data_IF_443444633544
#
_entry.id   IF_443444633544
#
_cell.length_a   1.000
_cell.length_b   1.000
_cell.length_c   1.000
_cell.angle_alpha   90.00
_cell.angle_beta   90.00
_cell.angle_gamma   90.00
#
_symmetry.space_group_name_H-M   'P 1'
#
loop_
_entity.id
_entity.type
_entity.pdbx_description
1 polymer ?
#
# COMPACT_ATOMS: atom_id res chain seq x y z
N UNK A 1 65.66 3.09 11.13
CA UNK A 1 64.66 3.04 12.05
C UNK A 1 63.68 3.50 10.49
N UNK A 2 62.54 3.24 9.97
CA UNK A 2 61.74 3.81 9.76
C UNK A 2 61.07 2.87 8.48
N UNK A 3 59.87 2.07 8.96
CA UNK A 3 58.79 0.73 8.71
C UNK A 3 58.11 1.84 8.11
N UNK A 4 57.56 1.70 6.55
CA UNK A 4 57.03 2.50 5.52
C UNK A 4 55.37 1.37 6.40
N UNK A 5 54.73 2.44 7.20
CA UNK A 5 53.69 1.65 7.27
C UNK A 5 52.11 1.98 6.11
N UNK A 6 51.75 0.51 5.37
CA UNK A 6 51.06 0.16 4.01
C UNK A 6 49.48 0.87 5.02
N UNK A 7 49.23 2.22 4.89
CA UNK A 7 47.85 2.97 4.98
C UNK A 7 47.03 1.86 4.28
N UNK A 8 46.00 1.03 4.97
CA UNK A 8 45.05 -0.02 4.45
C UNK A 8 43.81 1.05 3.75
N UNK A 9 43.47 1.48 2.51
CA UNK A 9 42.91 1.94 1.84
C UNK A 9 41.16 1.23 2.74
N UNK A 10 40.14 2.24 3.31
CA UNK A 10 38.73 1.21 3.94
C UNK A 10 37.94 0.78 2.84
N UNK A 11 38.04 -0.49 2.63
CA UNK A 11 37.23 -1.40 1.75
C UNK A 11 35.64 -0.61 2.12
N UNK A 12 35.93 0.14 1.31
CA UNK A 12 34.13 0.56 0.99
C UNK A 12 33.50 -0.66 0.77
N UNK A 13 32.82 -0.92 2.02
CA UNK A 13 31.65 -2.14 2.13
C UNK A 13 30.70 -1.13 2.01
N UNK A 14 29.92 -1.28 0.56
CA UNK A 14 28.76 -0.86 0.51
C UNK A 14 27.71 -0.87 1.44
N UNK A 15 27.08 0.09 2.25
CA UNK A 15 26.37 0.40 3.30
C UNK A 15 25.19 -0.14 3.04
N UNK A 16 24.68 -1.08 2.01
CA UNK A 16 23.19 -1.59 1.41
C UNK A 16 23.54 -2.61 0.59
N UNK A 17 24.46 -3.76 1.18
CA UNK A 17 24.89 -5.20 0.52
C UNK A 17 24.26 -5.71 2.03
N UNK A 18 23.22 -6.39 1.76
CA UNK A 18 22.60 -7.63 2.16
C UNK A 18 22.91 -8.66 1.41
N UNK A 19 24.13 -9.78 1.07
CA UNK A 19 24.65 -10.54 0.31
C UNK A 19 23.58 -10.88 -0.94
N UNK A 20 22.20 -11.07 -0.19
CA UNK A 20 21.48 -11.54 -1.37
C UNK A 20 20.36 -10.04 -2.28
N UNK A 21 20.58 -9.09 -2.02
CA UNK A 21 20.68 -7.78 -2.34
C UNK A 21 18.66 -7.59 -2.18
N UNK A 22 17.99 -7.87 -1.09
CA UNK A 22 17.03 -7.93 -0.31
C UNK A 22 17.03 -6.57 0.43
N UNK A 23 15.83 -6.18 1.25
CA UNK A 23 16.10 -4.39 1.85
C UNK A 23 15.08 -5.28 3.34
N UNK A 24 14.62 -6.76 2.99
CA UNK A 24 14.09 -7.00 4.68
C UNK A 24 14.04 -8.73 3.48
N UNK A 25 14.26 -9.75 5.11
CA UNK A 25 14.12 -11.01 5.43
C UNK A 25 13.34 -11.51 5.86
N UNK A 26 11.62 -11.75 6.23
CA UNK A 26 10.86 -11.86 6.74
C UNK A 26 10.58 -13.31 7.35
N UNK A 27 10.66 -13.21 8.57
CA UNK A 27 10.08 -14.82 9.17
C UNK A 27 8.97 -15.24 9.11
N UNK A 28 7.80 -14.51 8.85
CA UNK A 28 6.58 -14.26 8.26
C UNK A 28 6.07 -14.59 7.28
N UNK A 29 5.84 -15.41 6.56
CA UNK A 29 5.30 -15.57 4.93
C UNK A 29 4.33 -13.99 4.43
N UNK A 30 5.06 -12.94 3.78
CA UNK A 30 4.53 -12.24 3.27
C UNK A 30 3.03 -11.77 3.51
N UNK A 31 2.66 -12.99 2.68
CA UNK A 31 0.39 -12.24 2.54
C UNK A 31 -0.02 -13.63 3.87
N UNK A 32 0.77 -14.08 4.49
CA UNK A 32 0.33 -15.07 5.30
C UNK A 32 -0.56 -15.00 5.84
N UNK A 33 -1.45 -13.65 6.83
CA UNK A 33 -2.41 -13.27 7.13
C UNK A 33 -3.69 -12.75 6.59
N UNK A 34 -3.45 -12.89 4.98
CA UNK A 34 -4.66 -12.82 4.00
C UNK A 34 -5.60 -13.37 3.68
N UNK A 35 -5.53 -14.81 4.54
CA UNK A 35 -6.51 -15.51 4.21
C UNK A 35 -7.48 -15.54 5.08
N UNK A 36 -7.24 -15.09 6.70
CA UNK A 36 -8.03 -14.64 7.81
C UNK A 36 -7.75 -13.32 8.04
N UNK A 37 -7.96 -12.12 7.10
CA UNK A 37 -8.33 -10.87 7.36
C UNK A 37 -9.99 -10.57 7.72
N UNK A 38 -10.11 -10.09 8.53
CA UNK A 38 -12.00 -9.95 8.98
C UNK A 38 -12.41 -9.29 7.78
N UNK A 39 -13.27 -9.30 7.56
CA UNK A 39 -14.38 -8.75 6.63
C UNK A 39 -14.66 -7.21 7.18
N UNK A 40 -14.56 -6.21 6.24
CA UNK A 40 -15.18 -4.46 6.67
C UNK A 40 -16.31 -4.64 6.19
N UNK A 41 -17.00 -4.34 8.14
CA UNK A 41 -18.02 -4.53 8.70
C UNK A 41 -18.86 -3.10 7.60
N UNK A 42 -20.51 -3.43 7.79
CA UNK A 42 -21.23 -1.99 6.89
C UNK A 42 -22.33 -2.11 8.15
N UNK A 43 -22.10 -0.49 8.62
CA UNK A 43 -22.50 -0.10 9.70
C UNK A 43 -24.18 0.20 9.55
N UNK A 44 -24.59 -0.23 10.77
CA UNK A 44 -25.94 -0.31 10.70
C UNK A 44 -26.53 1.42 10.00
N UNK A 45 -27.94 0.92 9.63
CA UNK A 45 -28.60 1.83 8.72
C UNK A 45 -28.80 3.48 9.32
N UNK A 46 -29.48 3.46 10.81
CA UNK A 46 -29.41 4.11 11.42
C UNK A 46 -28.02 4.78 12.08
N UNK A 47 -27.27 3.91 12.22
CA UNK A 47 -25.86 4.85 12.52
C UNK A 47 -25.05 5.61 11.86
N UNK A 48 -25.08 5.10 10.52
CA UNK A 48 -24.91 5.73 9.15
C UNK A 48 -25.78 7.41 9.18
N UNK A 49 -26.82 7.20 9.34
CA UNK A 49 -27.97 8.41 8.85
C UNK A 49 -27.55 9.50 10.31
N UNK A 50 -27.44 9.28 11.27
CA UNK A 50 -27.24 9.51 12.85
C UNK A 50 -25.91 10.35 12.40
N UNK A 51 -25.25 9.56 12.14
CA UNK A 51 -23.70 10.84 11.64
C UNK A 51 -23.56 11.24 10.48
N UNK A 52 -24.07 11.17 9.66
CA UNK A 52 -24.56 11.65 8.66
C UNK A 52 -24.79 13.40 9.11
N UNK A 53 -26.31 13.34 9.78
CA UNK A 53 -26.87 14.78 10.29
C UNK A 53 -25.64 15.19 11.35
N UNK A 54 -25.17 14.56 11.83
CA UNK A 54 -24.24 15.66 13.08
C UNK A 54 -22.71 16.02 11.83
N UNK A 55 -22.20 15.00 10.78
CA UNK A 55 -21.48 15.97 9.78
C UNK A 55 -21.90 16.99 9.38
N UNK A 56 -23.39 17.51 8.83
CA UNK A 56 -23.93 17.43 7.94
C UNK A 56 -24.31 19.26 8.95
N UNK A 57 -24.60 19.49 10.40
CA UNK A 57 -25.24 20.16 10.83
C UNK A 57 -23.79 21.81 11.12
N UNK A 58 -23.00 20.93 11.38
CA UNK A 58 -21.67 22.52 11.42
C UNK A 58 -21.63 23.28 9.62
N UNK A 59 -21.88 22.27 8.47
CA UNK A 59 -21.60 23.33 7.52
C UNK A 59 -23.13 24.02 6.90
N UNK A 60 -24.30 23.94 7.54
CA UNK A 60 -25.28 24.39 6.80
C UNK A 60 -26.14 25.27 7.58
N UNK A 61 -27.14 25.99 7.12
CA UNK A 61 -27.71 27.09 8.38
C UNK A 61 -28.87 25.88 8.54
N UNK A 62 -29.56 26.54 9.70
CA UNK A 62 -30.79 25.66 10.23
C UNK A 62 -32.12 25.48 9.13
N UNK A 63 -32.24 26.56 8.48
CA UNK A 63 -33.47 25.90 7.80
C UNK A 63 -32.77 24.48 6.84
N UNK A 64 -31.60 25.02 6.16
CA UNK A 64 -31.10 23.77 5.23
C UNK A 64 -30.90 22.56 6.38
N UNK A 65 -30.36 22.50 7.44
CA UNK A 65 -30.33 21.62 8.19
C UNK A 65 -31.97 20.97 8.48
N UNK A 66 -32.59 21.56 8.43
CA UNK A 66 -34.31 20.86 8.82
C UNK A 66 -34.54 20.06 7.39
N UNK A 67 -34.72 20.56 6.07
CA UNK A 67 -34.61 20.02 5.23
C UNK A 67 -33.73 18.94 5.06
N UNK A 68 -32.35 18.92 5.62
CA UNK A 68 -31.89 17.56 5.39
C UNK A 68 -32.39 16.67 6.34
N UNK A 69 -33.04 16.81 7.23
CA UNK A 69 -33.43 16.00 8.74
C UNK A 69 -34.51 14.95 8.03
N UNK A 70 -35.46 16.12 7.36
CA UNK A 70 -36.72 15.40 6.53
C UNK A 70 -36.37 14.47 5.67
N UNK A 71 -35.15 14.88 4.22
CA UNK A 71 -35.01 13.81 3.72
C UNK A 71 -34.08 12.45 3.79
N UNK A 72 -33.25 13.01 5.10
CA UNK A 72 -33.27 11.84 6.00
C UNK A 72 -34.35 10.89 6.58
N UNK A 73 -35.34 11.39 6.80
CA UNK A 73 -36.19 10.61 7.45
C UNK A 73 -36.92 9.98 6.53
N UNK A 74 -37.38 10.77 5.35
CA UNK A 74 -37.92 10.18 4.16
C UNK A 74 -36.89 8.63 3.69
N UNK A 75 -35.57 9.09 3.82
CA UNK A 75 -34.84 8.07 2.72
C UNK A 75 -34.96 6.71 4.01
N UNK A 76 -35.09 6.94 5.27
CA UNK A 76 -34.77 5.85 6.81
C UNK A 76 -36.49 4.88 6.06
N UNK A 77 -37.56 5.92 6.24
CA UNK A 77 -38.54 5.17 6.00
C UNK A 77 -38.92 4.70 4.59
N UNK A 78 -38.74 4.93 3.41
CA UNK A 78 -38.57 4.85 1.91
C UNK A 78 -37.78 3.72 1.84
N UNK A 79 -36.61 4.19 0.81
CA UNK A 79 -36.14 3.21 -0.45
C UNK A 79 -34.49 2.65 0.71
N UNK A 80 -34.23 3.37 1.35
CA UNK A 80 -33.14 3.12 2.37
C UNK A 80 -33.21 2.28 2.70
N UNK A 81 -33.60 1.50 3.67
CA UNK A 81 -33.99 0.05 4.27
C UNK A 81 -33.71 -1.47 3.34
N UNK A 82 -34.48 -0.72 1.68
CA UNK A 82 -34.28 -1.81 0.81
C UNK A 82 -32.74 -1.82 -0.16
N UNK A 83 -31.88 -0.80 -0.53
CA UNK A 83 -30.85 -0.72 -0.95
C UNK A 83 -29.52 -1.03 0.54
N UNK A 84 -30.08 -0.45 1.71
CA UNK A 84 -29.31 -1.28 2.67
C UNK A 84 -29.59 -2.86 2.46
N UNK A 85 -30.48 -3.65 2.89
CA UNK A 85 -30.29 -5.23 2.50
C UNK A 85 -29.80 -5.57 1.42
N UNK A 86 -30.04 -4.76 0.25
CA UNK A 86 -29.56 -5.09 -1.02
C UNK A 86 -27.71 -4.87 -1.31
N UNK A 87 -27.41 -4.10 -0.33
CA UNK A 87 -26.09 -3.95 0.24
C UNK A 87 -25.28 -5.01 1.04
N UNK A 88 -26.04 -5.85 2.04
CA UNK A 88 -25.48 -6.49 2.86
C UNK A 88 -25.98 -8.14 1.80
N UNK A 89 -27.19 -8.33 1.13
CA UNK A 89 -27.11 -9.34 0.31
C UNK A 89 -25.90 -9.28 -0.63
N UNK A 90 -25.66 -8.65 -1.05
CA UNK A 90 -24.06 -8.47 -1.90
C UNK A 90 -22.93 -8.51 -1.95
N UNK A 91 -22.74 -8.39 -0.15
CA UNK A 91 -21.67 -7.89 0.87
C UNK A 91 -21.35 -9.64 0.93
N UNK A 92 -22.75 -10.29 1.33
CA UNK A 92 -22.92 -11.75 1.86
C UNK A 92 -22.57 -12.69 0.90
N UNK A 93 -22.84 -12.43 -0.49
CA UNK A 93 -22.61 -12.98 -1.59
C UNK A 93 -21.02 -13.01 -2.43
N UNK A 94 -20.53 -11.49 -1.70
CA UNK A 94 -18.60 -11.95 -2.05
C UNK A 94 -17.88 -11.87 -0.90
N UNK A 95 -17.91 -12.76 -0.24
CA UNK A 95 -16.70 -12.63 1.16
C UNK A 95 -15.41 -13.03 0.80
N UNK A 96 -15.35 -12.70 -0.20
CA UNK A 96 -13.72 -12.60 -1.06
C UNK A 96 -13.10 -11.28 -0.75
N UNK A 97 -14.39 -10.59 -0.95
CA UNK A 97 -13.49 -8.74 -1.23
C UNK A 97 -14.10 -8.00 -0.19
N UNK A 98 -14.28 -6.68 0.21
CA UNK A 98 -14.84 -5.68 0.60
C UNK A 98 -15.89 -5.06 0.02
N UNK A 99 -17.20 -4.46 0.34
CA UNK A 99 -18.50 -4.12 0.04
C UNK A 99 -18.27 -2.82 -1.24
N UNK A 100 -16.87 -2.08 -0.95
CA UNK A 100 -16.60 -0.73 -1.05
C UNK A 100 -15.50 -0.98 -2.35
N UNK A 101 -14.92 -2.10 -1.90
CA UNK A 101 -13.40 -1.78 -2.85
C UNK A 101 -13.73 -1.80 -4.38
N UNK A 102 -14.87 -2.47 -4.87
CA UNK A 102 -15.00 -2.12 -6.68
C UNK A 102 -15.53 -0.77 -6.93
N UNK A 103 -15.85 -0.51 -6.04
CA UNK A 103 -17.30 0.91 -6.41
C UNK A 103 -15.90 1.67 -5.84
N UNK A 104 -15.45 2.29 -5.43
CA UNK A 104 -14.03 2.96 -5.21
C UNK A 104 -13.33 3.02 -5.77
N UNK A 105 -12.69 1.65 -6.37
CA UNK A 105 -11.77 1.82 -7.59
C UNK A 105 -12.71 2.20 -9.16
N UNK A 106 -13.48 1.62 -9.30
CA UNK A 106 -14.48 2.40 -10.00
C UNK A 106 -14.86 4.22 -10.34
N UNK A 107 -15.25 4.76 -9.33
CA UNK A 107 -14.84 5.71 -8.84
C UNK A 107 -14.19 7.01 -9.87
N UNK A 108 -12.78 6.48 -9.17
CA UNK A 108 -11.32 6.76 -9.92
C UNK A 108 -11.25 6.40 -11.10
N UNK A 109 -11.36 5.24 -11.54
CA UNK A 109 -11.54 4.48 -13.20
C UNK A 109 -12.19 5.43 -14.64
N UNK A 110 -13.20 5.88 -13.92
CA UNK A 110 -14.38 6.74 -14.81
C UNK A 110 -14.22 7.95 -14.84
N UNK A 111 -13.64 8.79 -13.57
CA UNK A 111 -13.44 9.83 -13.16
C UNK A 111 -12.70 10.47 -14.82
N UNK A 112 -12.86 11.27 -15.56
CA UNK A 112 -12.20 12.15 -16.83
C UNK A 112 -11.48 13.59 -16.30
N UNK A 113 -11.20 13.95 -15.13
CA UNK A 113 -10.42 14.96 -14.57
C UNK A 113 -9.10 14.61 -14.60
N UNK A 114 -8.10 15.36 -15.64
CA UNK A 114 -6.91 15.55 -15.19
C UNK A 114 -6.16 14.50 -13.72
N UNK A 115 -5.54 13.75 -13.81
CA UNK A 115 -4.94 13.02 -12.52
C UNK A 115 -4.01 14.16 -12.15
N UNK A 116 -2.74 15.07 -12.44
CA UNK A 116 -2.38 15.58 -12.08
C UNK A 116 -2.94 16.64 -11.15
N UNK A 117 -2.78 16.77 -9.72
CA UNK A 117 -3.47 18.02 -9.00
C UNK A 117 -4.91 17.63 -8.58
N UNK A 118 -5.98 16.59 -9.38
CA UNK A 118 -6.78 16.30 -8.75
C UNK A 118 -6.62 14.94 -8.05
N UNK A 119 -5.71 14.07 -8.28
CA UNK A 119 -5.69 12.77 -7.57
C UNK A 119 -3.85 12.12 -7.32
N UNK A 120 -3.18 12.96 -8.27
CA UNK A 120 -1.83 12.25 -8.16
C UNK A 120 -1.04 13.01 -6.97
N UNK A 121 -0.96 12.49 -5.50
CA UNK A 121 -0.54 13.05 -4.44
C UNK A 121 1.37 12.73 -4.84
N UNK A 122 1.94 13.84 -3.87
CA UNK A 122 3.34 13.69 -4.39
C UNK A 122 3.62 13.87 -2.63
N UNK A 123 4.95 13.19 -2.13
CA UNK A 123 5.71 12.65 -1.31
C UNK A 123 6.79 13.19 -1.69
N UNK A 124 7.83 14.18 -0.97
CA UNK A 124 9.12 14.48 -0.68
C UNK A 124 10.06 14.00 -0.05
N UNK A 125 11.28 13.35 -0.59
CA UNK A 125 12.16 12.77 0.50
C UNK A 125 13.10 13.49 1.13
N UNK A 126 13.58 13.20 2.29
CA UNK A 126 14.75 13.71 2.68
C UNK A 126 15.76 13.95 2.20
N UNK A 127 16.65 15.12 2.19
CA UNK A 127 18.14 15.01 1.70
C UNK A 127 18.72 13.66 2.47
N UNK A 128 20.04 12.96 1.92
CA UNK A 128 21.10 12.38 2.68
C UNK A 128 21.48 13.23 3.64
N UNK A 129 21.95 12.62 5.09
CA UNK A 129 23.04 13.58 5.60
C UNK A 129 24.33 13.64 5.33
N UNK A 130 24.61 12.34 4.37
CA UNK A 130 25.73 12.79 3.66
C UNK A 130 25.57 13.87 2.40
N UNK A 131 26.22 15.17 2.59
CA UNK A 131 26.13 15.69 1.12
C UNK A 131 26.51 15.60 -0.07
N UNK A 132 27.67 14.75 -0.09
CA UNK A 132 28.31 14.41 -1.52
C UNK A 132 27.38 13.05 -1.88
N UNK A 133 26.11 12.54 -1.07
CA UNK A 133 25.61 11.80 -1.96
C UNK A 133 24.00 11.93 -2.88
N UNK A 134 23.96 13.66 -2.32
CA UNK A 134 22.67 14.32 -2.81
C UNK A 134 23.02 15.00 -4.07
N UNK A 135 24.54 14.30 -4.52
CA UNK A 135 24.21 14.85 -6.31
C UNK A 135 23.12 14.09 -6.91
N UNK A 136 22.52 14.59 -8.32
CA UNK A 136 21.73 14.06 -9.27
C UNK A 136 22.02 12.65 -9.77
N UNK A 137 23.00 12.75 -9.97
CA UNK A 137 23.65 11.14 -10.62
C UNK A 137 23.19 9.93 -9.43
N UNK A 138 23.89 10.48 -8.03
CA UNK A 138 24.34 9.51 -7.38
C UNK A 138 22.92 9.25 -6.65
N UNK A 139 22.07 10.01 -6.42
CA UNK A 139 21.01 10.13 -5.90
C UNK A 139 20.30 9.34 -6.06
N UNK A 140 20.49 9.04 -7.96
CA UNK A 140 18.69 8.84 -8.55
C UNK A 140 19.48 7.23 -8.27
N UNK A 141 20.96 7.16 -8.67
CA UNK A 141 21.17 5.77 -8.93
C UNK A 141 20.99 5.13 -7.72
N UNK A 142 20.98 5.41 -6.43
CA UNK A 142 20.54 5.30 -5.61
C UNK A 142 19.27 4.46 -4.94
N UNK A 143 18.28 5.52 -5.43
CA UNK A 143 17.33 5.62 -5.10
C UNK A 143 16.64 4.71 -6.03
N UNK A 144 17.18 4.11 -7.45
CA UNK A 144 16.98 3.80 -8.49
C UNK A 144 17.22 2.18 -7.58
N UNK A 145 18.22 2.01 -7.43
CA UNK A 145 18.75 0.43 -6.94
C UNK A 145 18.52 -0.14 -5.73
N UNK A 146 17.59 1.39 -4.68
CA UNK A 146 16.71 0.71 -3.58
C UNK A 146 15.56 0.16 -4.26
N UNK A 147 14.79 1.17 -4.61
CA UNK A 147 13.56 0.56 -5.43
C UNK A 147 13.42 -0.57 -5.95
N UNK A 148 14.24 -1.18 -6.67
CA UNK A 148 14.62 -2.59 -7.29
C UNK A 148 15.27 -3.34 -5.71
N UNK A 149 15.96 -3.51 -5.13
CA UNK A 149 15.62 -3.91 -3.92
C UNK A 149 14.11 -4.36 -3.25
N UNK A 150 13.44 -3.28 -3.12
CA UNK A 150 12.16 -3.64 -2.54
C UNK A 150 10.98 -4.17 -3.58
N UNK A 151 11.57 -4.02 -4.91
CA UNK A 151 10.39 -4.91 -6.07
C UNK A 151 10.98 -6.07 -5.56
N UNK A 152 12.40 -6.47 -5.22
CA UNK A 152 12.45 -8.00 -5.35
C UNK A 152 12.41 -8.72 -4.20
N UNK A 153 12.78 -7.80 -3.52
CA UNK A 153 12.15 -8.14 -1.81
C UNK A 153 10.58 -8.65 -1.98
N UNK A 154 9.60 -7.59 -2.77
CA UNK A 154 8.04 -8.05 -2.67
C UNK A 154 7.90 -9.41 -3.40
N UNK A 155 8.60 -9.25 -4.56
CA UNK A 155 8.17 -10.30 -5.77
C UNK A 155 8.64 -11.69 -4.87
N UNK A 156 9.49 -11.90 -4.23
CA UNK A 156 10.65 -12.74 -3.31
C UNK A 156 9.78 -13.36 -2.51
N UNK A 157 8.71 -12.67 -1.90
CA UNK A 157 7.92 -12.78 -1.03
C UNK A 157 8.69 -12.93 0.48
N UNK A 158 9.44 -12.05 0.65
CA UNK A 158 10.93 -11.63 1.84
C UNK A 158 10.26 -10.49 2.50
N UNK A 159 9.45 -9.43 2.01
CA UNK A 159 8.65 -8.20 2.73
C UNK A 159 8.13 -8.83 4.13
N UNK A 160 8.33 -7.94 4.98
CA UNK A 160 7.48 -8.30 6.18
C UNK A 160 5.94 -8.40 6.13
N UNK A 161 5.14 -8.90 6.77
CA UNK A 161 3.32 -8.60 6.72
C UNK A 161 3.57 -7.38 7.60
N UNK A 162 2.46 -6.25 7.14
CA UNK A 162 2.27 -5.30 7.34
C UNK A 162 0.92 -5.45 8.86
N UNK A 163 1.75 -4.81 9.42
CA UNK A 163 0.55 -5.40 10.84
C UNK A 163 0.61 -3.94 11.98
N UNK A 164 -0.22 -3.57 11.93
CA UNK A 164 -0.52 -2.49 13.14
C UNK A 164 -0.68 -2.74 14.51
N UNK A 165 0.87 -2.45 15.51
CA UNK A 165 0.96 -3.34 17.02
C UNK A 165 -0.15 -2.15 17.59
N UNK A 166 -1.09 -2.59 18.57
CA UNK A 166 -0.91 -1.75 19.95
C UNK A 166 -0.76 -2.34 20.99
N UNK A 167 0.06 -3.12 21.30
CA UNK A 167 1.40 -3.81 21.92
C UNK A 167 2.18 -4.04 21.71
N UNK A 168 3.00 -3.09 21.57
CA UNK A 168 4.56 -3.09 20.81
C UNK A 168 5.20 -4.63 21.62
N UNK A 169 5.37 -4.30 22.80
CA UNK A 169 6.46 -5.00 23.55
C UNK A 169 6.01 -6.63 23.94
N UNK A 170 4.70 -7.12 23.59
CA UNK A 170 4.21 -8.32 23.14
C UNK A 170 4.18 -8.67 21.88
N UNK A 171 3.75 -8.05 20.82
CA UNK A 171 4.07 -8.22 18.94
C UNK A 171 5.40 -7.78 18.33
N UNK A 172 6.47 -6.84 19.32
CA UNK A 172 7.48 -6.48 18.05
C UNK A 172 8.40 -7.62 18.57
N UNK A 173 8.14 -8.90 19.10
CA UNK A 173 9.17 -10.08 19.38
C UNK A 173 9.25 -10.91 18.53
N UNK A 174 10.66 -11.44 18.50
CA UNK A 174 10.53 -12.89 17.41
C UNK A 174 10.26 -14.73 17.86
N UNK A 175 9.80 -14.11 19.55
CA UNK A 175 8.67 -15.13 19.77
C UNK A 175 7.52 -15.33 18.84
N UNK A 176 6.61 -14.03 18.98
CA UNK A 176 5.31 -13.30 18.55
C UNK A 176 5.81 -13.75 16.27
N UNK A 177 7.01 -13.33 16.32
CA UNK A 177 6.68 -13.67 14.77
C UNK A 177 6.87 -15.50 14.68
N UNK A 178 7.56 -16.07 15.53
CA UNK A 178 7.60 -17.80 14.84
C UNK A 178 6.63 -18.16 15.48
N UNK A 179 5.48 -18.00 16.63
CA UNK A 179 4.31 -17.93 16.92
C UNK A 179 3.13 -18.10 15.67
N UNK A 180 3.52 -17.03 15.09
CA UNK A 180 2.67 -16.32 14.13
C UNK A 180 3.22 -17.26 12.76
N UNK A 181 4.30 -17.15 12.17
CA UNK A 181 4.86 -18.39 11.71
C UNK A 181 3.74 -19.61 11.47
N UNK A 182 3.93 -20.35 12.34
CA UNK A 182 3.52 -21.67 12.69
C UNK A 182 1.99 -21.45 12.71
N UNK A 183 1.24 -20.66 13.57
CA UNK A 183 -0.57 -20.59 13.21
C UNK A 183 -0.96 -20.69 11.49
N UNK A 184 -1.64 -21.72 11.09
CA UNK A 184 -2.45 -21.89 9.75
C UNK A 184 -3.07 -20.26 9.33
N UNK A 185 -2.59 -20.17 7.90
CA UNK A 185 -3.37 -18.73 7.30
C UNK A 185 -4.70 -18.98 7.71
N UNK A 186 -5.76 -19.69 7.28
CA UNK A 186 -7.04 -19.58 8.00
C UNK A 186 -7.41 -18.91 9.31
N UNK A 187 -6.34 -18.82 10.42
CA UNK A 187 -6.19 -18.68 12.03
C UNK A 187 -5.72 -17.69 12.16
N UNK A 188 -4.44 -17.05 11.45
CA UNK A 188 -3.34 -16.23 11.64
C UNK A 188 -3.39 -15.08 12.24
N UNK A 189 -4.63 -14.26 11.76
CA UNK A 189 -5.03 -13.28 11.88
C UNK A 189 -5.88 -12.87 12.81
N UNK A 190 -6.59 -14.22 13.82
CA UNK A 190 -7.03 -13.86 15.50
C UNK A 190 -6.31 -14.18 15.96
N UNK A 191 -5.05 -14.92 16.06
CA UNK A 191 -3.87 -15.31 16.86
C UNK A 191 -2.86 -13.82 16.98
N UNK A 192 -2.37 -12.79 15.85
CA UNK A 192 -1.95 -11.79 15.98
C UNK A 192 -2.44 -10.81 16.69
N UNK A 193 -4.05 -10.68 16.19
CA UNK A 193 -5.21 -9.89 17.05
C UNK A 193 -4.89 -10.03 18.46
N UNK A 194 -5.05 -11.34 18.70
CA UNK A 194 -4.89 -11.74 20.79
C UNK A 194 -4.01 -11.05 21.49
N UNK A 195 -2.62 -10.78 20.66
CA UNK A 195 -1.76 -10.47 21.27
C UNK A 195 -1.43 -9.14 20.89
N UNK A 196 -2.76 -8.46 20.51
CA UNK A 196 -2.73 -6.58 20.05
C UNK A 196 -1.79 -6.02 18.83
N UNK A 197 -1.73 -7.33 18.01
CA UNK A 197 -1.47 -6.86 16.36
C UNK A 197 -2.67 -7.64 15.31
N UNK A 198 -2.42 -6.25 14.73
CA UNK A 198 -3.35 -6.66 13.41
C UNK A 198 -2.98 -6.44 11.96
N UNK A 199 -2.34 -7.38 11.53
CA UNK A 199 -2.03 -7.68 9.85
C UNK A 199 -3.20 -6.93 9.07
N UNK A 200 -2.75 -6.13 8.34
CA UNK A 200 -3.09 -5.28 7.20
C UNK A 200 -3.63 -5.92 5.91
N UNK A 201 -4.40 -5.65 4.95
CA UNK A 201 -4.47 -6.03 3.37
C UNK A 201 -3.46 -5.59 2.90
N UNK A 202 -2.87 -6.58 2.04
CA UNK A 202 -1.63 -6.48 0.97
C UNK A 202 -2.18 -6.79 -0.04
N UNK A 203 -3.25 -6.79 -0.82
CA UNK A 203 -3.69 -6.82 -2.19
C UNK A 203 -3.18 -5.87 -2.84
N UNK A 204 -3.17 -4.89 -2.90
CA UNK A 204 -2.98 -3.79 -3.76
C UNK A 204 -1.34 -3.92 -4.01
N UNK A 205 -0.05 -4.30 -3.10
CA UNK A 205 0.92 -4.19 -3.26
C UNK A 205 1.76 -4.84 -4.46
N UNK A 206 0.30 -5.49 -5.56
CA UNK A 206 0.75 -6.54 -6.64
C UNK A 206 1.15 -5.21 -7.76
N UNK A 207 -0.36 -3.96 -7.31
CA UNK A 207 0.38 -3.04 -8.54
C UNK A 207 1.42 -1.62 -8.27
N UNK A 208 2.61 -1.86 -7.21
CA UNK A 208 3.38 -0.97 -6.94
C UNK A 208 4.85 -0.40 -7.89
N UNK A 209 4.74 -1.83 -8.58
CA UNK A 209 5.79 -1.98 -9.46
C UNK A 209 5.13 -2.51 -11.25
N UNK A 210 5.97 -2.30 -11.75
CA UNK A 210 5.40 -2.67 -13.04
C UNK A 210 4.07 -2.25 -13.51
N UNK A 211 3.37 -1.61 -13.46
CA UNK A 211 2.39 -1.30 -13.59
C UNK A 211 1.30 0.15 -13.94
N UNK A 212 0.64 0.22 -14.36
CA UNK A 212 0.27 1.77 -15.21
C UNK A 212 -1.30 1.44 -15.10
N UNK A 213 -1.72 3.16 -15.59
CA UNK A 213 -3.40 3.27 -16.00
C UNK A 213 -3.22 3.21 -17.66
N UNK A 214 -4.43 2.67 -17.80
CA UNK A 214 -4.09 2.88 -19.16
C UNK A 214 -5.72 3.59 -19.75
N UNK A 215 -5.33 5.13 -20.41
CA UNK A 215 -6.88 5.63 -20.54
C UNK A 215 -7.18 5.12 -21.58
N UNK A 216 -9.08 4.46 -21.39
CA UNK A 216 -9.63 4.71 -22.23
C UNK A 216 -11.33 5.14 -21.98
N UNK A 217 -11.97 4.79 -23.54
CA UNK A 217 -12.82 5.68 -23.55
C UNK A 217 -14.03 4.98 -22.41
N UNK A 218 -14.76 5.72 -21.94
CA UNK A 218 -15.50 5.82 -20.48
C UNK A 218 -14.75 5.38 -19.27
N UNK A 219 -14.23 3.98 -19.24
CA UNK A 219 -13.20 4.01 -17.75
C UNK A 219 -11.76 3.37 -18.33
N UNK A 220 -10.88 4.02 -17.72
CA UNK A 220 -9.45 3.65 -17.26
C UNK A 220 -9.35 2.10 -17.26
N UNK A 221 -7.76 1.53 -17.39
CA UNK A 221 -7.61 0.30 -17.24
C UNK A 221 -6.80 0.33 -15.89
N UNK A 222 -6.46 -0.31 -15.11
CA UNK A 222 -5.20 -0.79 -14.25
C UNK A 222 -4.54 -2.11 -14.79
N UNK A 223 -2.48 -1.72 -15.26
CA UNK A 223 -2.42 -2.65 -16.09
C UNK A 223 -1.26 -3.14 -15.63
N UNK A 224 -1.30 -4.59 -15.63
CA UNK A 224 0.31 -5.14 -14.80
C UNK A 224 1.08 -5.82 -15.54
N UNK A 225 2.22 -5.41 -15.61
CA UNK A 225 2.98 -6.41 -16.77
C UNK A 225 4.50 -6.85 -15.62
N UNK A 226 3.97 -8.54 -15.24
CA UNK A 226 4.93 -8.36 -14.47
C UNK A 226 5.84 -8.92 -14.58
N UNK A 227 6.18 -9.65 -16.53
CA UNK A 227 7.53 -10.11 -16.99
C UNK A 227 8.16 -8.99 -16.96
N UNK A 228 8.25 -7.82 -17.09
CA UNK A 228 8.96 -6.56 -17.11
C UNK A 228 10.81 -6.34 -16.40
N UNK A 229 11.01 -6.27 -17.09
CA UNK A 229 12.78 -6.08 -16.61
C UNK A 229 13.66 -5.30 -16.18
N UNK A 230 13.10 -3.87 -17.05
CA UNK A 230 13.58 -2.35 -17.35
C UNK A 230 13.11 -1.54 -16.42
N UNK A 231 13.78 -0.30 -15.94
CA UNK A 231 13.00 0.77 -15.72
C UNK A 231 13.12 2.02 -16.64
N UNK A 232 11.93 2.79 -16.45
CA UNK A 232 11.81 3.76 -17.56
C UNK A 232 12.54 5.09 -17.30
N UNK A 233 13.49 5.80 -17.75
CA UNK A 233 14.44 7.02 -17.22
C UNK A 233 13.69 7.98 -18.13
N UNK A 234 13.05 9.31 -17.42
CA UNK A 234 13.14 10.30 -18.31
C UNK A 234 13.52 11.53 -18.17
N UNK A 235 14.55 12.22 -19.09
CA UNK A 235 15.31 13.05 -18.89
C UNK A 235 14.50 14.31 -20.23
N UNK A 236 14.95 15.33 -19.53
CA UNK A 236 13.56 16.41 -20.82
C UNK A 236 12.42 15.95 -20.79
N UNK A 237 11.86 17.08 -21.59
CA UNK A 237 10.47 16.83 -22.01
C UNK A 237 10.02 15.61 -22.24
N UNK A 238 10.45 15.15 -23.94
CA UNK A 238 9.88 14.32 -24.81
C UNK A 238 11.10 12.99 -25.23
N UNK A 239 12.47 12.64 -24.04
CA UNK A 239 12.78 11.93 -24.32
C UNK A 239 13.10 10.69 -23.18
N UNK A 240 12.41 9.62 -23.27
CA UNK A 240 12.31 7.78 -22.54
C UNK A 240 13.22 7.07 -22.81
N UNK A 241 13.95 6.89 -22.03
CA UNK A 241 15.11 5.43 -21.92
C UNK A 241 14.60 4.22 -21.10
N UNK A 242 14.54 2.78 -21.82
CA UNK A 242 14.38 1.69 -21.20
C UNK A 242 15.87 1.56 -20.54
N UNK A 243 15.99 1.18 -19.35
CA UNK A 243 17.11 0.59 -18.90
C UNK A 243 17.25 -0.69 -18.13
N UNK A 244 17.27 -1.32 -18.83
CA UNK A 244 17.97 -2.71 -18.38
C UNK A 244 18.68 -2.92 -17.47
N UNK A 245 18.21 -3.92 -16.52
CA UNK A 245 19.43 -4.20 -15.41
C UNK A 245 20.74 -4.96 -16.69
N UNK A 246 21.54 -4.63 -16.59
CA UNK A 246 22.89 -5.09 -17.42
C UNK A 246 23.31 -6.35 -16.45
N UNK A 247 23.05 -6.89 -17.10
CA UNK A 247 23.89 -8.83 -16.33
C UNK A 247 25.07 -8.09 -15.06
N UNK A 248 25.11 -8.00 -14.03
CA UNK A 248 25.90 -8.15 -12.69
C UNK A 248 26.55 -9.89 -13.46
N UNK A 249 27.21 -9.45 -14.14
CA UNK A 249 27.76 -10.72 -13.99
C UNK A 249 28.79 -10.77 -12.46
N UNK A 250 28.40 -11.42 -11.74
CA UNK A 250 29.26 -11.39 -10.57
C UNK A 250 30.77 -12.36 -11.13
N UNK A 251 31.92 -11.79 -11.24
CA UNK A 251 32.87 -12.84 -11.84
C UNK A 251 33.02 -14.00 -11.01
#
# INVERSE_FOLDING_TARGET
MLQVSASARPVLRRAFSSAAGYVQETVIPTYHFQKSLTRLPIPKLEDTLTRYLAAVEPVVTSEQLTETRRAVLDFQNGVGPELHRALVARDAANTHTSYINQWWLEMYLDDRQPLPINYNPQIKLKMDPVPAKNSQSQRAASLIASSVRVFRTLRDKKLEPDIFHTKPDTSKTKAFQYFCKLLPENVSFYGAAALGAYPLDMSQYKNLFSSTRLPRLGRDELKVTPGSKHVVVQRGTNRFWPMWRLYWRTP
#
